data_IF_649387836271
#
_entry.id   IF_649387836271
#
_cell.length_a   1.000
_cell.length_b   1.000
_cell.length_c   1.000
_cell.angle_alpha   90.00
_cell.angle_beta   90.00
_cell.angle_gamma   90.00
#
_symmetry.space_group_name_H-M   'P 1'
#
loop_
_entity.id
_entity.type
_entity.pdbx_description
1 polymer ?
#
# COMPACT_ATOMS: atom_id res chain seq x y z
N UNK A 1 37.79 93.55 13.20
CA UNK A 1 38.54 92.47 13.99
C UNK A 1 37.05 91.89 14.77
N UNK A 2 36.30 90.99 13.89
CA UNK A 2 35.18 89.90 14.58
C UNK A 2 34.55 88.40 13.26
N UNK A 3 35.54 87.84 13.23
CA UNK A 3 35.06 86.77 12.46
C UNK A 3 35.88 85.58 12.71
N UNK A 4 36.35 84.90 13.41
CA UNK A 4 37.41 83.72 13.19
C UNK A 4 36.92 82.15 14.61
N UNK A 5 35.51 82.57 15.38
CA UNK A 5 35.39 81.67 16.77
C UNK A 5 34.05 81.28 16.33
N UNK A 6 33.38 80.70 15.49
CA UNK A 6 32.04 80.20 14.71
C UNK A 6 32.47 79.00 14.59
N UNK A 7 33.79 78.31 14.00
CA UNK A 7 34.06 77.37 13.15
C UNK A 7 34.73 76.37 13.85
N UNK A 8 35.19 76.44 14.94
CA UNK A 8 35.50 74.98 15.72
C UNK A 8 34.80 74.63 16.68
N UNK A 9 33.20 74.92 17.44
CA UNK A 9 32.23 74.63 17.81
C UNK A 9 31.54 73.68 17.35
N UNK A 10 31.16 73.42 16.00
CA UNK A 10 30.40 72.44 15.26
C UNK A 10 31.01 71.22 14.93
N UNK A 11 31.85 71.53 15.07
CA UNK A 11 33.40 70.28 14.30
C UNK A 11 33.21 69.03 15.36
N UNK A 12 33.27 69.50 17.14
CA UNK A 12 33.27 68.87 17.98
C UNK A 12 32.00 68.55 18.10
N UNK A 13 31.01 68.85 18.13
CA UNK A 13 29.25 67.98 18.07
C UNK A 13 29.24 66.93 16.76
N UNK A 14 29.77 67.44 15.86
CA UNK A 14 29.59 66.01 14.82
C UNK A 14 30.49 64.64 15.27
N UNK A 15 31.62 64.84 15.55
CA UNK A 15 32.50 63.75 16.36
C UNK A 15 32.05 63.18 17.25
N UNK A 16 31.67 64.26 17.87
CA UNK A 16 30.85 63.37 19.37
C UNK A 16 29.65 62.17 19.00
N UNK A 17 28.67 62.76 18.44
CA UNK A 17 27.25 62.24 17.48
C UNK A 17 28.08 60.70 17.35
N UNK A 18 28.64 61.01 15.44
CA UNK A 18 29.29 59.82 14.82
C UNK A 18 30.11 58.89 15.73
N UNK A 19 30.71 59.37 17.02
CA UNK A 19 31.04 58.16 17.82
C UNK A 19 30.10 57.12 18.84
N UNK A 20 29.06 58.02 18.96
CA UNK A 20 27.53 57.34 19.57
C UNK A 20 26.76 56.59 18.72
N UNK A 21 26.78 56.97 17.90
CA UNK A 21 25.82 56.42 16.18
C UNK A 21 27.07 55.16 15.93
N UNK A 22 28.20 54.90 15.92
CA UNK A 22 29.04 54.14 15.88
C UNK A 22 28.86 52.84 17.08
N UNK A 23 28.92 53.21 18.42
CA UNK A 23 28.57 52.69 19.96
C UNK A 23 27.31 51.67 19.46
N UNK A 24 26.19 52.78 18.90
CA UNK A 24 24.83 52.36 18.82
C UNK A 24 24.58 51.21 18.11
N UNK A 25 25.54 50.99 17.14
CA UNK A 25 25.52 49.90 15.98
C UNK A 25 26.26 48.63 16.48
N UNK A 26 27.46 48.89 16.99
CA UNK A 26 28.11 47.59 17.81
C UNK A 26 27.62 47.16 18.91
N UNK A 27 26.41 47.82 19.46
CA UNK A 27 25.65 47.17 20.21
C UNK A 27 24.88 46.41 19.76
N UNK A 28 24.33 47.05 19.01
CA UNK A 28 22.77 46.13 17.96
C UNK A 28 23.21 45.14 17.75
N UNK A 29 24.40 44.80 16.81
CA UNK A 29 25.09 44.21 16.48
C UNK A 29 25.81 43.20 17.40
N UNK A 30 25.84 43.28 18.11
CA UNK A 30 26.47 42.06 19.47
C UNK A 30 24.98 41.86 20.04
N UNK A 31 24.12 42.04 20.00
CA UNK A 31 23.12 41.64 20.49
C UNK A 31 22.12 40.95 19.75
N UNK A 32 22.38 40.94 18.35
CA UNK A 32 21.73 40.78 17.21
C UNK A 32 22.60 39.07 17.31
N UNK A 33 23.96 39.50 17.44
CA UNK A 33 24.94 38.05 17.25
C UNK A 33 24.35 36.98 18.48
N UNK A 34 24.10 37.78 19.48
CA UNK A 34 24.11 36.96 20.74
C UNK A 34 23.02 36.38 20.75
N UNK A 35 21.53 36.96 20.34
CA UNK A 35 20.27 36.26 19.86
C UNK A 35 20.69 35.56 18.91
N UNK A 36 21.25 35.45 17.89
CA UNK A 36 21.29 33.87 17.05
C UNK A 36 22.14 33.31 17.57
N UNK A 37 23.01 33.28 17.79
CA UNK A 37 23.56 32.50 18.81
C UNK A 37 22.64 31.41 20.07
N UNK A 38 21.69 32.17 20.56
CA UNK A 38 20.81 31.42 21.88
C UNK A 38 19.88 30.74 20.45
N UNK A 39 19.37 31.32 20.06
CA UNK A 39 18.29 30.80 18.76
C UNK A 39 19.01 29.53 18.32
N UNK A 40 20.31 29.44 18.08
CA UNK A 40 20.87 28.36 17.08
C UNK A 40 21.10 27.16 18.61
N UNK A 41 21.57 27.75 19.51
CA UNK A 41 21.88 26.51 20.46
C UNK A 41 20.16 26.01 20.69
N UNK A 42 19.44 26.80 21.80
CA UNK A 42 18.30 25.99 21.54
C UNK A 42 17.53 25.23 20.35
N UNK A 43 17.84 26.15 19.11
CA UNK A 43 17.56 24.83 18.25
C UNK A 43 17.96 23.74 17.98
N UNK A 44 19.57 23.74 17.91
CA UNK A 44 20.39 22.74 18.39
C UNK A 44 19.91 21.52 19.37
N UNK A 45 19.31 21.81 20.64
CA UNK A 45 18.65 21.39 21.48
C UNK A 45 17.72 20.64 21.62
N UNK A 46 16.68 21.16 21.31
CA UNK A 46 15.63 21.15 20.86
C UNK A 46 15.34 19.82 19.21
N UNK A 47 16.28 19.85 18.52
CA UNK A 47 16.78 18.95 17.11
C UNK A 47 17.43 17.77 17.95
N UNK A 48 18.53 18.04 18.64
CA UNK A 48 18.70 16.43 19.74
C UNK A 48 17.74 16.08 20.75
N UNK A 49 17.01 16.42 21.07
CA UNK A 49 16.00 16.38 21.57
C UNK A 49 15.03 15.67 21.12
N UNK A 50 14.79 15.90 20.55
CA UNK A 50 13.57 15.26 18.83
C UNK A 50 14.19 13.82 18.48
N UNK A 51 15.63 13.97 18.42
CA UNK A 51 15.93 12.50 17.78
C UNK A 51 16.44 11.73 19.07
N UNK A 52 15.98 12.27 19.97
CA UNK A 52 15.66 11.22 21.23
C UNK A 52 14.40 10.66 21.46
N UNK A 53 13.44 11.04 20.25
CA UNK A 53 12.48 10.50 20.49
C UNK A 53 12.15 10.00 19.33
N UNK A 54 11.74 8.53 18.96
CA UNK A 54 11.22 8.49 17.80
C UNK A 54 9.42 7.97 18.10
N UNK A 55 8.46 8.36 16.99
CA UNK A 55 6.72 8.28 17.66
C UNK A 55 6.84 7.38 16.26
N UNK A 56 5.90 6.32 16.45
CA UNK A 56 5.84 5.76 15.19
C UNK A 56 4.18 5.74 15.32
N UNK A 57 3.38 5.34 14.39
CA UNK A 57 2.08 5.56 13.87
C UNK A 57 1.84 4.27 13.17
N UNK A 58 1.05 3.67 13.58
CA UNK A 58 0.23 2.09 13.07
C UNK A 58 -1.12 2.64 12.79
N UNK A 59 -1.66 2.63 11.85
CA UNK A 59 -2.85 3.02 10.76
C UNK A 59 -3.60 1.99 10.12
N UNK A 60 -5.40 1.59 10.31
CA UNK A 60 -5.80 0.62 9.79
C UNK A 60 -4.97 -1.06 9.54
N UNK A 61 -3.96 -0.65 10.51
CA UNK A 61 -3.58 -2.70 10.71
C UNK A 61 -4.30 -3.00 12.11
N UNK A 62 -4.62 -4.52 11.48
CA UNK A 62 -5.08 -5.65 12.80
C UNK A 62 -4.06 -5.41 14.21
N UNK A 63 -4.58 -5.80 15.46
CA UNK A 63 -3.83 -5.82 16.51
C UNK A 63 -2.74 -6.87 16.23
N UNK A 64 -3.00 -7.71 15.65
CA UNK A 64 -1.84 -9.04 15.66
C UNK A 64 -0.48 -8.55 14.39
N UNK A 65 -0.96 -7.52 13.31
CA UNK A 65 0.28 -6.67 12.46
C UNK A 65 0.70 -5.75 13.04
N UNK A 66 0.06 -5.38 14.06
CA UNK A 66 0.82 -4.03 15.39
C UNK A 66 1.43 -4.44 15.63
N UNK A 67 1.50 -5.83 16.58
CA UNK A 67 2.05 -6.85 17.80
C UNK A 67 3.58 -6.95 17.24
N UNK A 68 3.29 -8.24 16.20
CA UNK A 68 4.62 -7.95 15.17
C UNK A 68 5.46 -7.21 14.52
N UNK A 69 5.06 -6.29 13.83
CA UNK A 69 5.76 -5.17 13.46
C UNK A 69 6.33 -4.11 14.92
N UNK A 70 5.67 -3.94 15.74
CA UNK A 70 6.45 -3.55 16.83
C UNK A 70 7.33 -3.67 17.56
N UNK A 71 7.52 -5.42 17.56
CA UNK A 71 8.42 -6.08 18.68
C UNK A 71 9.73 -6.02 17.68
N UNK A 72 9.41 -5.80 16.06
CA UNK A 72 11.05 -5.87 15.16
C UNK A 72 11.64 -4.00 15.59
N UNK A 73 10.83 -3.44 15.68
CA UNK A 73 11.69 -2.15 16.49
C UNK A 73 12.54 -1.99 17.23
N UNK A 74 13.45 -1.49 16.98
CA UNK A 74 14.95 -1.96 18.19
C UNK A 74 14.41 -0.78 19.57
N UNK A 75 14.45 -1.74 20.59
CA UNK A 75 14.67 -0.75 21.96
C UNK A 75 15.92 -0.34 22.26
N UNK A 76 16.18 0.98 22.70
CA UNK A 76 17.65 1.00 22.79
C UNK A 76 17.57 2.04 23.79
N UNK A 77 18.74 1.95 24.47
CA UNK A 77 18.99 2.85 25.74
C UNK A 77 19.18 4.44 25.44
N UNK A 78 18.87 5.20 26.12
CA UNK A 78 18.98 6.28 25.96
C UNK A 78 17.99 7.02 24.49
N UNK A 79 16.89 6.42 23.68
CA UNK A 79 15.97 6.79 22.68
C UNK A 79 14.71 5.69 23.51
N UNK A 80 13.41 7.13 23.43
CA UNK A 80 12.31 6.89 23.86
C UNK A 80 11.48 6.37 22.33
N UNK A 81 11.25 5.51 22.09
CA UNK A 81 10.31 5.08 21.57
C UNK A 81 8.58 5.20 21.80
N UNK A 82 8.00 5.74 21.20
CA UNK A 82 6.11 6.00 21.42
C UNK A 82 5.64 5.39 20.17
N UNK A 83 5.00 4.77 20.26
CA UNK A 83 3.81 4.02 19.46
C UNK A 83 2.29 4.34 19.71
N UNK A 84 1.37 4.62 18.40
CA UNK A 84 0.37 5.46 18.64
C UNK A 84 -0.25 4.04 17.38
N UNK A 85 -1.65 2.98 18.20
CA UNK A 85 -2.73 2.04 17.09
C UNK A 85 -3.39 3.49 16.75
N UNK A 86 -3.61 3.67 15.25
CA UNK A 86 -4.64 4.82 14.77
C UNK A 86 -6.03 3.86 14.39
N UNK A 87 -7.20 3.68 14.48
CA UNK A 87 -8.27 3.13 13.85
C UNK A 87 -8.71 3.52 12.55
N UNK A 88 -8.94 2.98 11.19
CA UNK A 88 -9.23 3.23 9.93
C UNK A 88 -10.53 4.44 10.18
N UNK A 89 -10.54 5.13 9.38
CA UNK A 89 -11.70 6.37 8.77
C UNK A 89 -10.66 7.66 8.94
N UNK A 90 -11.94 8.28 8.71
CA UNK A 90 -11.46 10.13 8.40
C UNK A 90 -10.76 10.66 9.46
N UNK A 91 -9.53 10.33 9.73
CA UNK A 91 -8.13 11.38 10.28
C UNK A 91 -7.50 12.25 9.54
N UNK A 92 -7.18 12.73 10.17
CA UNK A 92 -6.26 14.19 9.50
C UNK A 92 -5.01 13.96 9.55
N UNK A 93 -4.88 13.66 7.96
CA UNK A 93 -2.97 13.34 7.60
C UNK A 93 -1.97 14.47 8.15
N UNK A 94 -2.93 15.49 7.84
CA UNK A 94 -1.70 16.60 8.28
C UNK A 94 -0.81 16.70 9.71
N UNK A 95 -2.31 16.29 11.05
CA UNK A 95 -1.54 15.93 12.16
C UNK A 95 -1.21 14.26 11.97
N UNK A 96 -1.36 13.44 11.21
CA UNK A 96 -0.03 12.36 11.43
C UNK A 96 1.15 12.72 10.72
N UNK A 97 0.96 13.37 9.99
CA UNK A 97 2.91 14.06 9.51
C UNK A 97 3.46 14.46 10.30
N UNK A 98 2.65 15.75 11.00
CA UNK A 98 2.76 16.39 12.23
C UNK A 98 3.71 15.46 13.57
N UNK A 99 2.86 15.05 13.74
CA UNK A 99 3.11 13.98 15.22
C UNK A 99 3.72 12.76 14.88
N UNK A 100 3.97 12.37 14.05
CA UNK A 100 4.84 11.18 14.11
C UNK A 100 5.88 11.15 13.36
N UNK A 101 7.12 10.29 13.35
CA UNK A 101 8.15 10.09 12.40
C UNK A 101 8.15 9.25 11.45
N UNK A 102 7.29 8.05 11.63
CA UNK A 102 7.11 6.81 10.79
C UNK A 102 5.51 6.68 10.86
N UNK A 103 5.50 5.95 9.39
CA UNK A 103 4.25 5.66 9.82
C UNK A 103 3.84 4.18 9.04
N UNK A 104 3.40 2.83 9.76
CA UNK A 104 2.97 1.77 9.12
C UNK A 104 1.50 1.69 8.67
N UNK A 105 1.43 1.51 7.34
CA UNK A 105 -0.19 1.49 6.99
C UNK A 105 -0.26 0.39 5.90
N UNK A 106 -1.19 -0.07 5.47
CA UNK A 106 -1.68 -0.27 4.02
C UNK A 106 -1.15 0.77 2.54
N UNK A 107 -0.43 0.48 1.79
CA UNK A 107 -0.38 1.32 0.64
C UNK A 107 -1.61 1.69 -0.01
N UNK A 108 -1.87 2.96 -0.45
CA UNK A 108 -3.14 2.62 -0.91
C UNK A 108 -3.31 5.25 -0.95
N UNK A 109 -4.66 4.85 -0.48
CA UNK A 109 -5.53 6.68 -0.40
C UNK A 109 -4.58 7.23 0.83
N UNK A 110 -3.79 6.60 2.16
CA UNK A 110 -3.39 7.57 3.05
C UNK A 110 -1.89 7.81 2.80
N UNK A 111 -1.18 6.81 1.82
CA UNK A 111 0.39 6.94 1.79
C UNK A 111 0.08 7.66 0.24
N UNK A 112 -0.65 7.76 -0.46
CA UNK A 112 -0.33 8.51 -2.09
C UNK A 112 -0.83 10.02 -1.36
N UNK A 113 -1.42 10.54 -0.38
CA UNK A 113 -1.51 11.55 -0.06
C UNK A 113 -0.33 12.15 0.57
N UNK A 114 0.01 11.57 1.61
CA UNK A 114 1.16 11.79 2.65
C UNK A 114 2.60 11.71 1.75
N UNK A 115 2.66 11.18 0.22
CA UNK A 115 3.84 10.75 -0.20
C UNK A 115 4.75 12.15 -0.96
N UNK A 116 3.94 13.18 -0.94
CA UNK A 116 4.67 14.10 -1.29
C UNK A 116 5.12 15.00 -0.51
N UNK A 117 5.35 14.88 0.70
CA UNK A 117 5.85 15.15 1.86
C UNK A 117 6.73 14.89 2.54
N UNK A 118 7.01 13.24 2.61
CA UNK A 118 7.46 12.45 3.53
C UNK A 118 8.87 12.54 3.17
N UNK A 119 10.06 12.21 3.68
CA UNK A 119 11.24 12.12 4.06
C UNK A 119 11.64 10.88 2.77
N UNK A 120 12.78 10.70 2.61
CA UNK A 120 13.11 9.77 1.81
C UNK A 120 13.72 8.28 2.32
N UNK A 121 13.14 7.26 1.59
CA UNK A 121 13.10 5.72 1.90
C UNK A 121 15.30 5.72 2.07
N UNK A 122 15.91 5.37 3.01
CA UNK A 122 17.16 5.12 2.83
C UNK A 122 17.59 4.52 1.33
N UNK A 123 18.53 4.69 0.45
CA UNK A 123 19.16 3.70 -0.93
C UNK A 123 19.15 2.33 -0.82
N UNK A 124 20.23 2.07 0.06
CA UNK A 124 20.42 0.40 0.94
C UNK A 124 18.75 -0.48 0.69
N UNK A 125 17.28 0.22 1.27
CA UNK A 125 16.79 -0.69 1.45
C UNK A 125 16.12 -1.05 0.37
N UNK A 126 16.32 0.15 -0.96
CA UNK A 126 15.51 -0.01 -1.61
C UNK A 126 16.05 -0.88 -2.72
N UNK A 127 17.66 -1.49 -2.17
CA UNK A 127 18.49 -2.37 -3.52
C UNK A 127 18.18 -3.72 -3.12
N UNK A 128 17.54 -4.07 -2.03
CA UNK A 128 17.29 -5.54 -1.62
C UNK A 128 16.07 -5.87 -2.25
N UNK A 129 15.10 -5.45 -2.67
CA UNK A 129 13.77 -5.61 -3.40
C UNK A 129 14.02 -5.20 -4.96
N UNK A 130 13.03 -5.84 -5.75
CA UNK A 130 12.61 -5.67 -7.08
C UNK A 130 11.88 -4.41 -7.59
N UNK A 131 13.26 -3.82 -8.88
CA UNK A 131 13.14 -2.63 -9.02
C UNK A 131 11.28 -2.08 -9.31
N UNK A 132 10.36 -2.83 -9.67
CA UNK A 132 9.06 -2.37 -9.77
C UNK A 132 8.69 -2.37 -8.01
N UNK A 133 8.92 -2.57 -7.24
CA UNK A 133 8.47 -2.51 -5.43
C UNK A 133 9.26 -1.28 -4.89
N UNK A 134 10.24 -0.39 -5.64
CA UNK A 134 10.97 0.22 -5.21
C UNK A 134 10.29 2.00 -5.18
N UNK A 135 10.05 2.15 -4.14
CA UNK A 135 9.46 3.60 -3.94
C UNK A 135 9.85 4.25 -2.68
N UNK A 136 11.07 5.31 -3.38
CA UNK A 136 11.33 6.57 -2.38
C UNK A 136 10.74 6.93 -1.24
N UNK A 137 9.67 6.81 -1.42
CA UNK A 137 8.81 7.96 0.19
C UNK A 137 7.94 6.35 0.87
N UNK A 138 7.57 5.84 0.27
CA UNK A 138 6.62 4.60 0.37
C UNK A 138 7.01 3.10 0.59
N UNK A 139 7.71 2.92 1.10
CA UNK A 139 8.63 1.01 0.98
C UNK A 139 7.59 0.18 1.58
N UNK A 140 7.35 -0.91 0.74
CA UNK A 140 6.55 -1.78 1.20
C UNK A 140 7.30 -2.44 1.66
N UNK A 141 6.78 -3.09 2.87
CA UNK A 141 7.40 -4.08 4.25
C UNK A 141 6.71 -5.27 3.67
N UNK A 142 5.70 -6.14 2.76
CA UNK A 142 5.08 -7.00 2.47
C UNK A 142 3.94 -7.05 2.14
N UNK A 143 3.80 -8.25 1.15
CA UNK A 143 2.76 -7.95 0.77
C UNK A 143 1.11 -9.42 0.32
N UNK A 144 0.64 -9.10 0.63
CA UNK A 144 -0.83 -9.63 0.34
C UNK A 144 -1.57 -9.57 -1.50
N UNK A 145 -1.61 -10.79 -1.61
CA UNK A 145 -1.84 -10.50 -3.13
C UNK A 145 -3.33 -11.11 -3.37
N UNK A 146 -3.40 -10.67 -4.48
CA UNK A 146 -4.88 -11.34 -5.02
C UNK A 146 -5.06 -12.26 -6.04
N UNK A 147 -4.98 -13.31 -5.82
CA UNK A 147 -4.59 -14.49 -6.32
C UNK A 147 -5.85 -15.70 -6.56
N UNK A 148 -5.49 -16.64 -7.30
CA UNK A 148 -5.98 -18.27 -7.83
C UNK A 148 -5.51 -18.89 -7.21
N UNK A 149 -6.16 -19.68 -6.79
CA UNK A 149 -5.90 -21.34 -6.04
C UNK A 149 -6.56 -22.06 -6.76
N UNK A 150 -5.70 -23.07 -7.75
CA UNK A 150 -6.23 -24.22 -8.80
C UNK A 150 -6.52 -25.09 -8.29
N UNK A 151 -6.51 -25.94 -8.65
CA UNK A 151 -7.34 -27.44 -8.04
C UNK A 151 -6.21 -28.40 -8.90
N UNK A 152 -5.24 -28.45 -7.95
CA UNK A 152 -4.00 -29.44 -9.08
C UNK A 152 -4.71 -31.34 -9.67
N UNK A 153 -5.51 -31.73 -9.20
CA UNK A 153 -6.26 -32.61 -9.89
C UNK A 153 -6.91 -32.41 -11.05
N UNK A 154 -8.25 -31.16 -11.14
CA UNK A 154 -8.66 -30.57 -11.54
C UNK A 154 -7.55 -30.06 -12.99
N UNK A 155 -6.48 -29.45 -12.77
CA UNK A 155 -5.78 -29.12 -13.83
C UNK A 155 -5.22 -29.93 -14.40
N UNK A 156 -5.00 -31.33 -14.09
CA UNK A 156 -4.19 -32.48 -14.80
C UNK A 156 -4.99 -32.94 -15.49
N UNK A 157 -6.10 -32.80 -14.96
CA UNK A 157 -7.56 -33.82 -16.01
C UNK A 157 -7.87 -32.95 -16.95
N UNK A 158 -8.01 -31.51 -17.06
CA UNK A 158 -8.26 -30.49 -18.24
C UNK A 158 -7.60 -29.82 -19.08
N UNK A 159 -6.67 -28.89 -18.37
CA UNK A 159 -5.83 -28.15 -19.20
C UNK A 159 -4.21 -28.50 -19.04
N UNK A 160 -3.67 -29.18 -18.73
CA UNK A 160 -2.78 -30.02 -18.34
C UNK A 160 -1.64 -29.17 -17.44
N UNK A 161 -1.70 -27.30 -17.70
CA UNK A 161 -1.08 -26.71 -17.17
C UNK A 161 -1.63 -25.66 -16.28
N UNK A 162 -1.23 -25.03 -15.95
CA UNK A 162 -2.19 -23.35 -15.47
C UNK A 162 -2.19 -22.75 -16.29
N UNK A 163 -3.37 -21.59 -16.81
CA UNK A 163 -3.60 -20.86 -17.52
C UNK A 163 -2.76 -19.60 -17.47
N UNK A 164 -2.16 -19.59 -18.84
CA UNK A 164 -1.15 -18.04 -18.90
C UNK A 164 -1.85 -16.71 -19.23
N UNK A 165 -3.53 -17.03 -20.57
CA UNK A 165 -3.83 -15.64 -20.44
C UNK A 165 -5.27 -15.84 -19.89
N UNK A 166 -6.00 -14.97 -20.37
CA UNK A 166 -7.26 -14.90 -19.32
C UNK A 166 -8.41 -15.99 -20.57
N UNK A 167 -8.40 -15.61 -21.97
CA UNK A 167 -8.83 -16.79 -22.71
C UNK A 167 -8.51 -18.12 -22.30
N UNK A 168 -7.13 -18.59 -21.61
CA UNK A 168 -6.74 -19.47 -21.71
C UNK A 168 -7.34 -20.07 -20.11
N UNK A 169 -7.21 -19.34 -19.00
CA UNK A 169 -8.37 -19.25 -18.09
C UNK A 169 -10.14 -19.82 -18.07
N UNK A 170 -10.73 -19.14 -19.18
CA UNK A 170 -11.52 -19.37 -19.87
C UNK A 170 -11.98 -20.74 -20.02
N UNK A 171 -11.14 -21.10 -20.73
CA UNK A 171 -11.17 -22.36 -21.42
C UNK A 171 -11.11 -23.84 -20.44
N UNK A 172 -10.01 -23.06 -18.91
CA UNK A 172 -10.19 -24.04 -18.05
C UNK A 172 -11.31 -24.27 -17.46
N UNK A 173 -12.47 -23.20 -17.23
CA UNK A 173 -13.54 -23.21 -16.25
C UNK A 173 -14.29 -23.65 -17.36
N UNK A 174 -14.24 -23.45 -18.82
CA UNK A 174 -15.21 -24.14 -19.57
C UNK A 174 -15.19 -26.29 -19.90
N UNK A 175 -13.64 -27.08 -18.96
CA UNK A 175 -13.23 -27.74 -18.89
C UNK A 175 -13.54 -28.48 -17.97
N UNK A 176 -13.41 -27.71 -16.84
CA UNK A 176 -13.38 -27.65 -15.03
C UNK A 176 -15.15 -28.21 -14.69
N UNK A 177 -16.26 -27.59 -15.69
CA UNK A 177 -17.32 -27.85 -15.40
C UNK A 177 -17.85 -28.90 -15.46
N UNK A 178 -17.34 -30.35 -16.28
CA UNK A 178 -17.68 -31.27 -15.84
C UNK A 178 -17.08 -32.35 -15.30
N UNK A 179 -15.63 -31.64 -13.79
CA UNK A 179 -15.08 -32.42 -13.35
C UNK A 179 -15.52 -31.94 -11.69
N UNK A 180 -16.04 -30.75 -11.67
CA UNK A 180 -16.80 -30.11 -10.63
C UNK A 180 -17.78 -29.65 -10.28
N UNK A 181 -18.21 -29.58 -9.08
CA UNK A 181 -19.73 -28.42 -8.83
C UNK A 181 -19.36 -27.19 -9.16
N UNK A 182 -18.29 -26.38 -8.85
CA UNK A 182 -18.01 -24.69 -9.29
C UNK A 182 -16.30 -25.05 -10.27
N UNK A 183 -16.30 -24.56 -11.13
CA UNK A 183 -15.70 -24.41 -11.85
C UNK A 183 -14.68 -22.96 -11.29
N UNK A 184 -15.32 -21.92 -10.89
CA UNK A 184 -14.94 -21.02 -10.18
C UNK A 184 -15.78 -20.66 -8.92
N UNK A 185 -15.49 -20.19 -7.60
CA UNK A 185 -15.68 -19.98 -6.19
C UNK A 185 -14.99 -18.52 -5.99
N UNK A 186 -16.16 -17.59 -5.68
CA UNK A 186 -15.35 -16.42 -4.92
C UNK A 186 -16.30 -16.75 -3.72
N UNK A 187 -15.62 -15.87 -2.58
CA UNK A 187 -16.36 -15.45 -1.33
C UNK A 187 -17.48 -14.30 -1.43
N UNK A 188 -17.93 -13.94 -1.67
CA UNK A 188 -18.33 -12.47 -2.47
C UNK A 188 -19.35 -12.18 -1.38
N UNK A 189 -19.42 -12.35 -0.46
CA UNK A 189 -20.38 -11.81 0.56
C UNK A 189 -19.16 -11.08 1.14
N UNK A 190 -17.83 -11.16 1.26
CA UNK A 190 -17.22 -10.51 1.82
C UNK A 190 -16.79 -9.01 0.35
N UNK A 191 -17.31 -7.83 1.21
CA UNK A 191 -17.33 -6.78 0.22
C UNK A 191 -15.60 -6.32 -0.24
N UNK A 192 -14.51 -6.85 0.35
CA UNK A 192 -13.07 -6.54 -0.30
C UNK A 192 -12.96 -7.13 -1.19
N UNK A 193 -13.21 -8.52 -1.18
CA UNK A 193 -13.40 -9.73 -2.16
C UNK A 193 -13.64 -9.65 -3.17
N UNK A 194 -15.10 -9.65 -3.18
CA UNK A 194 -16.05 -8.94 -3.90
C UNK A 194 -15.39 -7.73 -4.85
N UNK A 195 -15.06 -6.38 -4.50
CA UNK A 195 -14.68 -5.59 -5.16
C UNK A 195 -12.74 -5.87 -5.29
N UNK A 196 -12.34 -6.45 -5.26
CA UNK A 196 -10.93 -6.81 -5.30
C UNK A 196 -11.17 -7.59 -6.72
N UNK A 197 -12.01 -8.76 -6.58
CA UNK A 197 -12.30 -9.68 -7.80
C UNK A 197 -12.52 -8.60 -9.04
N UNK A 198 -13.68 -7.58 -8.66
CA UNK A 198 -13.68 -7.06 -9.94
C UNK A 198 -12.63 -5.54 -10.68
N UNK A 199 -11.69 -5.60 -9.82
CA UNK A 199 -10.37 -4.54 -9.62
C UNK A 199 -9.61 -5.57 -10.58
N UNK A 200 -9.39 -6.66 -10.16
CA UNK A 200 -8.82 -7.79 -10.69
C UNK A 200 -9.63 -7.82 -12.30
N UNK A 201 -10.36 -8.19 -12.42
CA UNK A 201 -10.89 -8.48 -13.98
C UNK A 201 -10.77 -7.41 -15.03
N UNK A 202 -11.07 -6.07 -14.39
CA UNK A 202 -10.69 -4.75 -14.96
C UNK A 202 -9.23 -4.76 -15.33
N UNK A 203 -8.58 -4.92 -14.36
CA UNK A 203 -6.68 -4.54 -14.58
C UNK A 203 -6.32 -5.50 -15.74
N UNK A 204 -6.69 -6.96 -15.85
CA UNK A 204 -6.50 -8.11 -16.50
C UNK A 204 -6.67 -8.04 -18.25
N UNK A 205 -8.39 -7.52 -18.39
CA UNK A 205 -8.77 -6.98 -19.65
C UNK A 205 -8.40 -5.82 -19.97
N UNK A 206 -8.29 -4.41 -19.05
CA UNK A 206 -8.27 -3.56 -19.59
C UNK A 206 -6.76 -3.32 -19.12
N UNK A 207 -6.10 -3.99 -18.68
CA UNK A 207 -4.71 -3.36 -18.74
C UNK A 207 -4.26 -2.14 -17.40
N UNK A 208 -3.48 -1.73 -17.16
CA UNK A 208 -2.99 -1.19 -15.91
C UNK A 208 -3.85 0.09 -16.16
N UNK A 209 -3.63 0.89 -17.06
CA UNK A 209 -4.39 2.30 -17.49
C UNK A 209 -5.24 2.07 -17.13
N UNK A 210 -6.49 1.37 -17.48
CA UNK A 210 -7.73 1.06 -17.06
C UNK A 210 -7.76 0.97 -15.48
N UNK A 211 -7.11 0.14 -14.71
CA UNK A 211 -7.28 0.07 -13.56
C UNK A 211 -7.21 1.48 -12.82
N UNK A 212 -5.65 1.69 -12.95
CA UNK A 212 -5.58 3.20 -12.75
C UNK A 212 -7.02 4.66 -12.97
N UNK A 213 -7.79 4.08 -13.96
CA UNK A 213 -8.24 5.54 -14.81
C UNK A 213 -9.86 4.78 -13.43
N UNK A 214 -10.07 3.60 -13.33
CA UNK A 214 -11.04 3.38 -12.86
C UNK A 214 -10.90 3.93 -10.78
N UNK A 215 -9.24 4.00 -10.46
CA UNK A 215 -9.57 4.74 -9.67
C UNK A 215 -9.61 6.02 -9.20
N UNK A 216 -8.90 7.13 -10.54
CA UNK A 216 -8.95 8.12 -10.84
C UNK A 216 -10.60 8.63 -10.52
N UNK A 217 -11.22 7.76 -11.10
CA UNK A 217 -12.46 8.46 -11.04
C UNK A 217 -13.61 8.02 -9.86
N UNK A 218 -13.35 7.03 -9.13
CA UNK A 218 -14.23 6.49 -8.13
C UNK A 218 -13.52 7.78 -7.20
N UNK A 219 -12.14 8.13 -7.26
CA UNK A 219 -11.68 9.69 -6.25
C UNK A 219 -11.93 10.34 -6.54
N UNK A 220 -12.54 10.55 -7.89
CA UNK A 220 -13.19 12.16 -7.80
C UNK A 220 -14.89 12.06 -8.13
N UNK A 221 -15.43 10.71 -7.05
CA UNK A 221 -16.32 10.91 -6.47
C UNK A 221 -17.69 10.93 -8.08
N UNK A 222 -17.61 9.99 -8.74
CA UNK A 222 -17.81 9.73 -10.05
C UNK A 222 -19.24 8.64 -9.84
N UNK A 223 -20.65 9.28 -10.05
CA UNK A 223 -21.49 8.48 -9.30
C UNK A 223 -21.23 6.64 -10.31
N UNK A 224 -21.52 6.06 -9.28
CA UNK A 224 -21.88 4.13 -9.60
C UNK A 224 -22.72 4.10 -11.27
N UNK A 225 -23.49 5.00 -11.64
CA UNK A 225 -24.34 4.75 -12.75
C UNK A 225 -23.65 5.65 -14.12
N UNK A 226 -22.75 6.63 -13.71
CA UNK A 226 -22.24 7.24 -14.63
C UNK A 226 -21.05 6.09 -15.03
N UNK A 227 -20.22 5.93 -13.91
CA UNK A 227 -18.82 4.85 -13.69
C UNK A 227 -19.49 3.35 -14.74
N UNK A 228 -20.75 2.90 -15.01
CA UNK A 228 -20.66 1.72 -15.44
C UNK A 228 -20.35 1.85 -16.61
N UNK A 229 -20.82 2.76 -17.54
CA UNK A 229 -20.47 2.69 -19.02
C UNK A 229 -19.32 4.04 -19.26
N UNK A 230 -18.62 4.28 -18.69
CA UNK A 230 -17.59 5.03 -18.77
C UNK A 230 -16.18 4.37 -19.20
N UNK A 231 -15.73 4.45 -20.24
CA UNK A 231 -14.48 4.21 -20.82
C UNK A 231 -13.28 3.80 -20.08
N UNK A 232 -12.62 2.77 -19.48
CA UNK A 232 -11.39 2.82 -19.01
C UNK A 232 -10.26 2.41 -19.49
N UNK A 233 -9.09 3.65 -19.46
CA UNK A 233 -8.07 2.95 -20.28
C UNK A 233 -8.14 3.10 -22.32
N UNK A 234 -6.65 2.61 -22.53
CA UNK A 234 -7.47 2.32 -23.68
C UNK A 234 -8.06 1.30 -24.89
N UNK A 235 -8.15 0.54 -23.58
CA UNK A 235 -9.12 -1.09 -24.00
C UNK A 235 -10.66 -0.68 -24.23
N UNK A 236 -10.73 0.44 -23.44
CA UNK A 236 -12.21 1.00 -23.60
C UNK A 236 -13.18 -0.07 -22.83
N UNK A 237 -12.21 -0.39 -21.97
CA UNK A 237 -13.48 -1.54 -21.08
C UNK A 237 -14.08 -0.90 -20.34
N UNK A 238 -15.37 -1.52 -19.40
CA UNK A 238 -16.57 -0.49 -18.82
C UNK A 238 -16.75 -1.45 -17.60
N UNK A 239 -16.69 -0.84 -16.30
CA UNK A 239 -17.24 -1.73 -15.26
C UNK A 239 -18.35 -2.37 -16.13
N UNK A 240 -19.63 -1.54 -16.16
CA UNK A 240 -20.80 -2.68 -16.96
C UNK A 240 -20.08 -4.08 -17.35
N UNK A 241 -19.40 -4.23 -18.50
CA UNK A 241 -18.54 -5.31 -19.31
C UNK A 241 -18.28 -6.08 -18.37
N UNK A 242 -17.68 -5.80 -17.03
CA UNK A 242 -17.01 -6.69 -16.07
C UNK A 242 -18.19 -7.55 -15.54
N UNK A 243 -18.73 -6.30 -14.85
CA UNK A 243 -20.07 -6.80 -14.16
C UNK A 243 -21.18 -8.02 -15.04
N UNK A 244 -21.66 -7.56 -16.26
CA UNK A 244 -22.28 -8.61 -17.01
C UNK A 244 -21.48 -9.94 -17.70
N UNK A 245 -20.40 -9.73 -17.85
CA UNK A 245 -19.32 -10.96 -17.56
C UNK A 245 -19.88 -11.76 -16.08
N UNK A 246 -19.46 -11.30 -15.20
CA UNK A 246 -19.68 -12.20 -14.00
C UNK A 246 -20.80 -12.59 -13.47
N UNK A 247 -22.34 -11.72 -14.29
CA UNK A 247 -23.63 -11.86 -14.04
C UNK A 247 -23.83 -13.38 -15.18
N UNK A 248 -23.60 -13.14 -15.92
CA UNK A 248 -23.20 -14.31 -17.26
C UNK A 248 -23.04 -16.03 -16.78
N UNK A 249 -21.53 -15.89 -15.63
CA UNK A 249 -21.04 -16.92 -15.90
C UNK A 249 -21.54 -18.13 -14.82
N UNK A 250 -22.48 -17.67 -14.22
CA UNK A 250 -23.05 -18.58 -13.36
C UNK A 250 -24.03 -19.63 -14.66
N UNK A 251 -24.61 -18.87 -15.29
CA UNK A 251 -25.52 -19.12 -16.24
C UNK A 251 -25.43 -20.25 -17.46
N UNK A 252 -23.79 -20.13 -17.39
CA UNK A 252 -22.71 -20.74 -18.49
C UNK A 252 -22.04 -22.17 -17.98
N UNK A 253 -22.64 -22.22 -16.33
CA UNK A 253 -21.78 -22.73 -15.93
C UNK A 253 -20.61 -22.82 -15.25
N UNK A 254 -19.65 -21.61 -15.38
CA UNK A 254 -18.56 -21.31 -15.12
C UNK A 254 -18.44 -21.09 -13.48
N UNK A 255 -19.14 -20.56 -13.10
CA UNK A 255 -18.74 -20.02 -11.60
C UNK A 255 -20.28 -20.43 -10.83
N UNK A 256 -20.04 -20.84 -9.25
CA UNK A 256 -21.20 -20.84 -8.35
C UNK A 256 -22.22 -19.77 -8.66
N UNK A 257 -23.30 -20.07 -8.77
CA UNK A 257 -24.68 -19.88 -8.58
C UNK A 257 -24.59 -18.19 -8.36
N UNK A 258 -24.42 -18.70 -6.66
CA UNK A 258 -24.54 -17.78 -5.21
C UNK A 258 -23.33 -17.23 -5.02
N UNK A 259 -22.25 -16.93 -5.43
CA UNK A 259 -21.30 -16.46 -5.36
C UNK A 259 -20.90 -15.03 -5.08
N UNK A 260 -21.74 -14.54 -5.16
CA UNK A 260 -22.02 -12.96 -4.48
C UNK A 260 -21.84 -12.78 -3.49
N UNK A 261 -22.79 -13.99 -2.74
CA UNK A 261 -23.07 -14.17 -1.02
C UNK A 261 -22.75 -15.24 -0.67
N UNK A 262 -21.42 -15.88 -1.09
CA UNK A 262 -20.95 -16.96 -0.49
C UNK A 262 -19.62 -16.34 0.30
N UNK A 263 -19.61 -17.28 1.76
CA UNK A 263 -18.99 -17.33 2.68
C UNK A 263 -17.31 -17.65 2.68
N UNK A 264 -16.53 -17.40 3.40
CA UNK A 264 -15.08 -18.25 3.16
C UNK A 264 -15.52 -19.50 4.50
N UNK A 265 -16.50 -19.87 4.65
CA UNK A 265 -16.49 -21.29 5.50
C UNK A 265 -17.06 -21.75 4.20
N UNK A 266 -17.98 -21.64 2.93
CA UNK A 266 -18.36 -22.04 2.09
C UNK A 266 -17.40 -22.41 1.26
N UNK A 267 -16.37 -21.91 0.88
CA UNK A 267 -15.44 -22.11 -0.13
C UNK A 267 -14.23 -23.10 0.63
N UNK A 268 -14.21 -23.53 2.14
CA UNK A 268 -13.77 -23.96 2.50
C UNK A 268 -14.39 -25.51 2.58
N UNK A 269 -15.69 -25.21 2.76
CA UNK A 269 -16.71 -27.01 2.53
C UNK A 269 -16.37 -27.19 1.37
N UNK A 270 -16.27 -26.56 -0.09
CA UNK A 270 -16.54 -26.78 -1.10
C UNK A 270 -15.19 -27.30 -1.72
N UNK A 271 -13.85 -26.54 -0.88
CA UNK A 271 -12.60 -26.88 -1.12
C UNK A 271 -12.57 -28.17 -0.69
N UNK A 272 -12.98 -28.46 0.24
CA UNK A 272 -12.02 -30.13 0.97
C UNK A 272 -12.88 -30.93 0.43
N UNK A 273 -14.42 -31.10 -0.16
CA UNK A 273 -14.96 -32.43 -0.99
C UNK A 273 -14.10 -31.98 -2.57
N UNK A 274 -12.84 -30.79 -2.86
CA UNK A 274 -12.96 -30.86 -4.04
C UNK A 274 -13.66 -30.87 -5.48
N UNK A 275 -14.38 -29.71 -4.69
CA UNK A 275 -15.74 -29.46 -5.75
C UNK A 275 -15.23 -27.85 -6.02
N UNK A 276 -14.53 -27.77 -6.30
CA UNK A 276 -13.89 -26.30 -6.49
C UNK A 276 -12.75 -26.88 -8.08
N UNK A 277 -13.37 -25.69 -8.69
CA UNK A 277 -11.92 -25.84 -9.60
C UNK A 277 -10.88 -25.11 -9.72
N UNK A 278 -10.92 -23.60 -9.56
CA UNK A 278 -10.16 -22.88 -8.84
C UNK A 278 -11.18 -21.42 -8.24
N UNK A 279 -10.54 -20.90 -7.35
CA UNK A 279 -11.13 -19.79 -6.09
C UNK A 279 -10.16 -19.04 -6.11
N UNK A 280 -11.13 -17.63 -6.12
CA UNK A 280 -10.20 -15.83 -5.61
C UNK A 280 -10.55 -15.94 -4.29
N UNK A 281 -9.03 -15.36 -4.01
CA UNK A 281 -8.45 -15.54 -2.80
C UNK A 281 -7.47 -14.46 -2.30
N UNK A 282 -7.32 -13.63 -1.25
CA UNK A 282 -6.38 -13.23 -0.76
C UNK A 282 -4.79 -14.07 -0.62
N UNK A 283 -3.54 -13.50 -0.53
CA UNK A 283 -2.40 -14.42 0.27
C UNK A 283 -2.92 -14.85 1.73
N UNK A 284 -3.50 -14.26 1.75
CA UNK A 284 -2.80 -14.38 3.85
C UNK A 284 -4.03 -15.16 4.09
N UNK A 285 -5.51 -14.94 3.11
CA UNK A 285 -6.83 -16.09 4.09
C UNK A 285 -6.60 -17.51 2.94
N UNK A 286 -5.26 -17.53 2.14
CA UNK A 286 -5.29 -18.81 1.47
C UNK A 286 -3.97 -19.51 2.55
N UNK A 287 -2.64 -19.09 2.94
CA UNK A 287 -1.66 -19.26 3.91
C UNK A 287 -2.52 -19.86 5.46
N UNK A 288 -3.86 -19.10 5.58
CA UNK A 288 -5.08 -19.73 6.80
C UNK A 288 -5.35 -20.88 6.65
N UNK A 289 -5.98 -21.50 5.12
CA UNK A 289 -6.56 -22.45 5.01
C UNK A 289 -5.64 -23.84 5.66
N UNK A 290 -6.24 -24.96 6.12
CA UNK A 290 -5.78 -26.05 6.54
C UNK A 290 -5.04 -26.98 5.43
N UNK A 291 -4.10 -27.19 6.45
CA UNK A 291 -2.83 -27.72 5.14
C UNK A 291 -3.50 -29.11 4.15
N UNK A 292 -4.13 -29.92 4.86
CA UNK A 292 -4.70 -30.76 4.28
C UNK A 292 -5.70 -31.05 3.04
N UNK A 293 -6.60 -29.35 2.81
CA UNK A 293 -6.78 -28.80 2.17
C UNK A 293 -6.19 -28.12 1.02
N UNK A 294 -5.14 -27.29 1.54
CA UNK A 294 -4.49 -26.16 0.52
C UNK A 294 -3.89 -27.12 -0.54
N UNK A 295 -2.85 -28.03 0.20
CA UNK A 295 -1.95 -28.86 -0.97
C UNK A 295 -2.44 -29.31 -1.79
N UNK A 296 -3.74 -29.47 -2.22
CA UNK A 296 -4.19 -29.82 -3.50
C UNK A 296 -4.37 -28.60 -4.28
N UNK A 297 -4.23 -27.30 -3.85
CA UNK A 297 -4.40 -26.34 -4.53
C UNK A 297 -2.97 -25.73 -4.80
N UNK A 298 -3.21 -25.12 -6.37
CA UNK A 298 -1.89 -24.49 -6.52
C UNK A 298 -2.08 -23.00 -7.23
N UNK A 299 -1.48 -22.21 -6.27
CA UNK A 299 -1.50 -20.68 -6.68
C UNK A 299 -1.24 -19.98 -7.68
N UNK A 300 -1.83 -19.42 -8.56
CA UNK A 300 -1.39 -18.22 -9.58
C UNK A 300 -1.74 -16.59 -9.78
N UNK A 301 -1.54 -16.15 -10.20
CA UNK A 301 -2.07 -14.89 -10.87
C UNK A 301 -3.56 -15.06 -11.77
N UNK A 302 -4.22 -13.73 -11.58
CA UNK A 302 -5.77 -13.67 -12.71
C UNK A 302 -4.46 -13.40 -14.23
N UNK A 303 -4.12 -14.27 -15.04
CA UNK A 303 -3.97 -14.05 -15.92
C UNK A 303 -4.30 -13.01 -17.12
N UNK A 304 -3.21 -11.90 -17.55
CA UNK A 304 -3.87 -11.34 -18.65
C UNK A 304 -4.22 -11.61 -20.29
N UNK A 305 -5.57 -11.08 -20.32
CA UNK A 305 -6.11 -11.16 -21.89
C UNK A 305 -4.90 -11.25 -23.06
N UNK A 306 -3.78 -10.52 -22.93
CA UNK A 306 -2.72 -10.49 -24.00
C UNK A 306 -1.57 -9.97 -22.84
N UNK A 307 -0.35 -10.79 -23.35
CA UNK A 307 1.02 -10.49 -23.27
C UNK A 307 1.61 -9.50 -23.67
N UNK A 308 0.60 -8.48 -24.66
CA UNK A 308 1.46 -6.96 -25.09
C UNK A 308 0.58 -5.77 -24.13
N UNK A 309 -0.59 -6.37 -23.30
CA UNK A 309 -0.91 -4.92 -22.18
C UNK A 309 0.08 -5.05 -21.26
N UNK A 310 -0.15 -3.80 -20.96
CA UNK A 310 1.17 -3.20 -19.57
C UNK A 310 0.12 -3.24 -18.42
N UNK A 311 0.40 -4.39 -16.97
CA UNK A 311 -0.32 -5.08 -16.26
C UNK A 311 0.59 -4.65 -15.09
N UNK A 312 -0.15 -4.20 -13.89
CA UNK A 312 0.49 -4.49 -12.76
C UNK A 312 -0.31 -6.02 -11.95
N UNK A 313 0.96 -6.18 -10.53
CA UNK A 313 -0.02 -6.44 -9.50
C UNK A 313 -0.72 -6.08 -8.81
N UNK A 314 -2.24 -6.78 -8.76
CA UNK A 314 -3.15 -6.01 -7.52
C UNK A 314 -2.52 -6.93 -6.33
N UNK A 315 -1.60 -6.33 -5.39
CA UNK A 315 -1.21 -7.17 -3.89
C UNK A 315 -0.93 -5.94 -3.17
N UNK A 316 -2.53 -5.77 -2.21
CA UNK A 316 -2.30 -4.83 -1.05
C UNK A 316 -0.80 -5.20 -0.16
N UNK A 317 0.33 -3.72 0.08
CA UNK A 317 1.12 -3.61 0.74
C UNK A 317 1.00 -3.47 2.21
N UNK A 318 1.51 -3.67 3.04
CA UNK A 318 2.02 -3.08 4.38
C UNK A 318 3.44 -2.12 4.00
N UNK A 319 3.13 -1.07 4.50
CA UNK A 319 4.32 -0.38 3.84
C UNK A 319 4.66 0.58 5.07
N UNK A 320 6.18 1.26 4.89
CA UNK A 320 6.66 2.53 5.79
C UNK A 320 6.51 3.29 5.48
N UNK A 321 6.46 4.54 5.62
CA UNK A 321 6.95 6.04 5.21
C UNK A 321 7.56 6.46 6.45
N UNK A 322 8.39 7.25 6.28
CA UNK A 322 9.45 8.54 6.87
C UNK A 322 8.59 9.84 6.94
N UNK A 323 8.23 10.03 7.95
CA UNK A 323 7.28 11.50 8.04
C UNK A 323 8.45 12.72 8.01
N UNK A 324 9.44 12.19 8.92
CA UNK A 324 10.70 13.43 9.78
C UNK A 324 11.66 12.84 9.08
N UNK A 325 12.83 13.62 8.97
CA UNK A 325 14.39 13.75 8.85
C UNK A 325 15.29 12.93 9.60
N UNK A 326 13.96 12.17 10.90
CA UNK A 326 14.74 11.76 11.95
C UNK A 326 15.70 10.66 12.08
N UNK A 327 16.95 10.64 12.26
CA UNK A 327 18.00 9.60 11.77
C UNK A 327 17.84 8.02 12.78
N UNK A 328 16.99 8.39 13.91
CA UNK A 328 16.78 7.22 14.16
C UNK A 328 15.90 6.00 13.56
N UNK A 329 14.60 6.56 13.34
CA UNK A 329 13.71 6.31 12.41
C UNK A 329 14.32 5.67 10.71
N UNK A 330 15.34 6.23 10.20
CA UNK A 330 15.91 5.86 9.01
C UNK A 330 16.86 4.39 9.37
N UNK A 331 17.16 4.88 10.53
CA UNK A 331 18.09 3.29 11.11
C UNK A 331 16.93 1.83 11.49
N UNK A 332 16.01 2.48 12.27
CA UNK A 332 14.69 1.56 12.57
C UNK A 332 14.25 0.93 11.19
N UNK A 333 14.18 1.53 10.48
CA UNK A 333 13.15 1.19 8.70
C UNK A 333 14.29 0.02 8.39
N UNK A 334 15.42 -0.15 9.04
CA UNK A 334 16.23 -1.20 8.09
C UNK A 334 16.39 -1.97 8.46
N UNK A 335 15.49 -2.31 9.70
CA UNK A 335 15.57 -3.86 10.77
C UNK A 335 14.39 -4.72 9.94
N UNK A 336 13.66 -4.08 9.36
CA UNK A 336 12.62 -4.78 8.73
C UNK A 336 12.81 -5.36 6.62
N UNK A 337 13.88 -5.01 6.87
CA UNK A 337 14.58 -5.14 5.25
C UNK A 337 15.98 -6.49 5.53
N UNK A 338 16.46 -6.69 6.53
CA UNK A 338 17.33 -7.89 6.68
C UNK A 338 16.34 -9.16 6.07
N UNK A 339 17.59 -10.14 5.62
CA UNK A 339 16.40 -11.46 4.81
C UNK A 339 15.63 -12.27 6.19
N UNK A 340 16.41 -12.47 6.93
CA UNK A 340 15.68 -12.87 8.21
C UNK A 340 14.67 -12.88 9.15
N UNK A 341 14.84 -10.84 8.88
CA UNK A 341 13.61 -10.25 9.55
C UNK A 341 12.48 -10.64 8.00
N UNK A 342 12.75 -10.66 7.04
CA UNK A 342 11.59 -10.91 5.78
C UNK A 342 11.56 -12.01 6.33
N UNK A 343 12.02 -13.03 6.19
CA UNK A 343 11.37 -14.31 6.39
C UNK A 343 10.60 -14.44 7.25
N UNK A 344 10.78 -14.33 8.66
CA UNK A 344 10.19 -14.36 9.91
C UNK A 344 8.95 -13.22 10.37
N UNK A 345 8.94 -12.08 9.15
CA UNK A 345 7.87 -11.58 9.27
C UNK A 345 6.68 -12.09 8.28
N UNK A 346 7.13 -12.69 6.83
CA UNK A 346 6.11 -13.30 6.07
C UNK A 346 5.57 -14.88 6.76
N UNK A 347 6.27 -15.21 7.46
CA UNK A 347 5.61 -16.64 8.28
C UNK A 347 4.87 -15.96 8.93
N UNK A 348 5.02 -14.92 10.37
CA UNK A 348 4.14 -14.19 11.43
C UNK A 348 2.83 -13.96 10.89
N UNK A 349 3.18 -12.98 9.51
CA UNK A 349 2.02 -12.35 9.28
C UNK A 349 0.86 -13.09 8.14
N UNK A 350 1.88 -13.92 7.67
CA UNK A 350 1.12 -15.11 6.52
C UNK A 350 1.27 -14.04 5.33
N UNK A 351 1.72 -12.95 4.74
CA UNK A 351 2.13 -12.16 4.42
C UNK A 351 3.27 -12.42 2.93
N UNK A 352 3.42 -12.30 1.68
CA UNK A 352 4.56 -12.28 0.72
C UNK A 352 5.83 -11.54 1.43
N UNK A 353 7.26 -11.90 1.44
CA UNK A 353 8.76 -11.21 1.84
C UNK A 353 8.19 -10.04 0.07
N UNK A 354 9.08 -9.07 0.40
CA UNK A 354 9.36 -8.18 -0.59
C UNK A 354 11.25 -7.89 -0.74
N UNK A 355 11.88 -8.92 0.25
CA UNK A 355 13.46 -8.91 -0.03
C UNK A 355 13.82 -9.65 -1.07
N UNK A 356 14.80 -9.69 -2.33
CA UNK A 356 14.96 -10.25 -3.16
C UNK A 356 15.12 -11.92 -2.80
N UNK A 357 15.68 -11.91 -1.67
CA UNK A 357 16.70 -12.99 -1.52
C UNK A 357 15.72 -14.00 -0.29
N UNK A 358 14.92 -12.94 0.65
CA UNK A 358 13.93 -13.98 1.50
C UNK A 358 13.17 -15.12 0.95
N UNK A 359 13.51 -16.13 1.20
CA UNK A 359 12.46 -16.85 1.04
C UNK A 359 11.49 -17.36 2.11
N UNK A 360 9.52 -17.15 1.55
CA UNK A 360 8.84 -17.96 2.38
C UNK A 360 8.96 -19.51 2.87
N UNK A 361 8.33 -19.68 3.92
CA UNK A 361 8.24 -20.90 4.04
C UNK A 361 7.44 -21.95 3.33
N UNK A 362 6.37 -21.18 2.40
CA UNK A 362 5.55 -21.68 1.53
C UNK A 362 6.00 -21.00 0.16
N UNK A 363 5.53 -22.08 -1.02
CA UNK A 363 5.57 -21.54 -2.24
C UNK A 363 4.59 -20.17 -2.56
N UNK A 364 3.31 -20.25 -2.40
CA UNK A 364 2.13 -19.50 -2.32
C UNK A 364 2.51 -18.02 -1.71
N UNK A 365 3.66 -17.33 -0.98
CA UNK A 365 4.35 -16.24 -0.58
C UNK A 365 5.40 -16.02 -1.50
N UNK A 366 6.45 -17.18 -1.56
CA UNK A 366 7.78 -17.12 -2.70
C UNK A 366 7.16 -16.55 -4.36
N UNK A 367 6.33 -17.57 -4.42
CA UNK A 367 5.78 -16.68 -5.85
C UNK A 367 5.45 -15.54 -6.23
N UNK A 368 4.92 -14.59 -5.29
CA UNK A 368 4.53 -13.23 -4.82
C UNK A 368 5.53 -12.33 -5.64
N UNK A 369 6.67 -12.81 -4.73
CA UNK A 369 7.53 -11.78 -5.49
C UNK A 369 8.08 -11.95 -6.76
N UNK A 370 8.18 -13.34 -7.31
CA UNK A 370 8.78 -13.12 -8.62
C UNK A 370 7.69 -12.88 -9.51
N UNK A 371 6.28 -12.87 -9.32
CA UNK A 371 5.46 -12.21 -10.25
C UNK A 371 5.22 -10.50 -9.63
N UNK A 372 5.48 -9.57 -9.07
CA UNK A 372 5.81 -8.53 -8.55
C UNK A 372 7.06 -8.29 -9.04
N UNK A 373 8.09 -8.69 -9.61
CA UNK A 373 9.30 -8.46 -10.33
C UNK A 373 9.23 -8.41 -11.24
N UNK A 374 8.28 -9.01 -12.01
CA UNK A 374 7.69 -9.71 -13.35
C UNK A 374 6.69 -8.56 -13.66
N UNK A 375 6.04 -8.05 -13.21
CA UNK A 375 4.51 -6.57 -13.39
C UNK A 375 5.88 -5.45 -13.20
N UNK A 376 5.53 -5.00 -14.61
CA UNK A 376 6.01 -3.45 -14.20
C UNK A 376 5.15 -1.82 -13.93
N UNK A 377 3.90 -2.86 -13.79
CA UNK A 377 3.20 -1.68 -13.08
C UNK A 377 3.45 -1.53 -11.38
N UNK A 378 4.07 -3.02 -10.78
CA UNK A 378 4.76 -3.02 -9.64
C UNK A 378 3.00 -3.59 -8.80
N UNK A 379 3.41 -3.51 -7.33
CA UNK A 379 2.88 -3.75 -7.12
C UNK A 379 1.15 -2.83 -6.33
N UNK A 380 -0.21 -3.39 -6.83
CA UNK A 380 -0.80 -1.88 -6.82
C UNK A 380 -2.08 -2.48 -5.09
N UNK A 381 -2.58 -1.87 -4.77
CA UNK A 381 -3.17 -1.42 -4.03
C UNK A 381 -4.89 -1.67 -4.51
N UNK A 382 -5.46 -3.17 -3.90
CA UNK A 382 -7.10 -3.13 -4.04
C UNK A 382 -7.99 -1.73 -3.78
N UNK A 383 -8.93 -2.27 -4.50
CA UNK A 383 -9.99 -0.60 -4.77
C UNK A 383 -10.32 -0.72 -3.34
N UNK A 384 -10.37 -1.25 -2.45
CA UNK A 384 -10.52 -0.25 -0.87
C UNK A 384 -9.58 0.19 -0.10
N UNK A 385 -8.24 -0.51 -0.25
CA UNK A 385 -7.53 0.55 -0.36
C UNK A 385 -6.51 1.86 -1.07
N UNK A 386 -6.85 1.63 -2.64
CA UNK A 386 -6.65 2.52 -2.86
C UNK A 386 -7.79 4.24 -2.88
N UNK A 387 -8.95 3.93 -2.60
CA UNK A 387 -10.36 4.91 -2.73
C UNK A 387 -10.72 4.85 -1.34
N UNK A 388 -11.27 3.74 -0.72
CA UNK A 388 -12.26 3.94 0.44
C UNK A 388 -11.37 4.02 2.07
N UNK A 389 -10.03 3.75 1.92
CA UNK A 389 -9.52 3.49 3.56
C UNK A 389 -9.77 4.52 4.09
N UNK A 390 -10.23 5.58 3.95
CA UNK A 390 -10.83 6.22 4.84
C UNK A 390 -12.45 7.16 4.73
N UNK A 391 -13.02 6.08 4.37
CA UNK A 391 -14.16 6.26 4.01
C UNK A 391 -14.75 4.84 3.65
N UNK A 392 -15.19 4.31 5.06
CA UNK A 392 -15.75 2.65 5.00
C UNK A 392 -17.14 2.65 4.42
N UNK A 393 -18.25 3.73 4.86
CA UNK A 393 -19.37 4.06 3.89
C UNK A 393 -19.65 4.00 2.91
N UNK A 394 -18.95 4.74 2.19
CA UNK A 394 -18.92 4.70 0.63
C UNK A 394 -18.50 3.41 -0.01
N UNK A 395 -17.82 2.62 0.43
CA UNK A 395 -16.99 1.79 0.50
C UNK A 395 -18.03 0.36 0.28
N UNK A 396 -19.05 0.54 1.35
CA UNK A 396 -20.32 -0.55 1.41
C UNK A 396 -20.92 -0.34 0.72
N UNK A 397 -21.51 0.86 0.04
CA UNK A 397 -22.48 1.31 -0.44
C UNK A 397 -22.33 0.67 -2.33
N UNK A 398 -20.92 1.24 -2.29
CA UNK A 398 -20.10 1.37 -3.56
C UNK A 398 -20.27 -0.77 -3.79
N UNK A 399 -19.81 -1.93 -2.77
CA UNK A 399 -20.01 -2.89 -3.09
C UNK A 399 -21.11 -3.75 -2.88
N UNK A 400 -21.97 -2.83 -2.14
CA UNK A 400 -23.54 -3.60 -2.41
C UNK A 400 -24.40 -3.25 -4.16
N UNK A 401 -23.36 -2.08 -4.87
CA UNK A 401 -24.29 -1.07 -6.11
C UNK A 401 -23.66 -2.48 -7.26
N UNK A 402 -22.05 -3.34 -7.00
CA UNK A 402 -22.17 -4.12 -7.73
C UNK A 402 -22.45 -5.56 -7.78
N UNK A 403 -22.98 -5.91 -6.12
CA UNK A 403 -23.18 -7.13 -5.78
C UNK A 403 -24.81 -6.70 -6.30
N UNK A 404 -25.66 -5.81 -6.20
CA UNK A 404 -26.81 -5.78 -6.60
C UNK A 404 -27.19 -6.04 -8.70
N UNK A 405 -25.74 -5.49 -9.41
CA UNK A 405 -25.48 -5.88 -10.58
C UNK A 405 -25.08 -7.33 -10.72
N UNK A 406 -24.55 -8.08 -10.44
CA UNK A 406 -24.27 -8.87 -10.38
C UNK A 406 -25.38 -10.39 -10.20
N UNK A 407 -26.52 -10.23 -9.50
CA UNK A 407 -27.18 -10.79 -9.12
C UNK A 407 -28.25 -10.98 -10.19
#
# INVERSE_FOLDING_TARGET
MAKKNSKKTKNSKNQKSNKIVKLVVIIILGLCGVASGIMATVSSIKKAKAEKTVRVAFYGLSEEYVKILQERIPQEEGITLKCDVLSEGNIDLGTIKEKYDMLFTWRGEVTDVLEASSADIPAKILEVMPSSLRNKKCVPILLDHCELAYSIPVVKNTTETLPTSFPGFLNFLNQAKNEVFSPFFCAGANDRVLTALVGNLIEVNGGLDAYKKLIEELRAGTEFTELLDKELGKTKITLRSVLEMLKTWPSEGLMHPGWYSGLQNDLLYFAQDNQIGVFFTFLQDHRNIPYEIISKYDSFLIPPVSSTIEYGLIAPAISCMLLSENSNSKRYIAEFFTEEAQVSLSNLTKLAPVHSRAQAYDRQADDVRFWAASCSGGALPDLYLAVYQRNQKDFIEFAKNIRNMVK
#
